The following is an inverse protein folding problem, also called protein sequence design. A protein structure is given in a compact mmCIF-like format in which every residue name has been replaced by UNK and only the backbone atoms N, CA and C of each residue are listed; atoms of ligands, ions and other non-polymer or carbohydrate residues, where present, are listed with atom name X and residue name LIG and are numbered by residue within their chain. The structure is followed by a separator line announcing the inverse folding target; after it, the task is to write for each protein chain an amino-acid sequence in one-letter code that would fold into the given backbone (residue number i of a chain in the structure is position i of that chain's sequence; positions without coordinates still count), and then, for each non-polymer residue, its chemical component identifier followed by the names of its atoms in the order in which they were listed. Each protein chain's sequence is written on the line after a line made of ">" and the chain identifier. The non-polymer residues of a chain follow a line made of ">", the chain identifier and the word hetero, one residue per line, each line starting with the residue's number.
data_IF_979124813737
#
_entry.id   IF_979124813737
#
_cell.length_a   1.000
_cell.length_b   1.000
_cell.length_c   1.000
_cell.angle_alpha   90.00
_cell.angle_beta   90.00
_cell.angle_gamma   90.00
#
_symmetry.space_group_name_H-M   'P 1'
#
loop_
_entity.id
_entity.type
_entity.pdbx_description
1 polymer ?
#
# COMPACT_ATOMS: atom_id res chain seq x y z
N UNK A 1 23.52 -11.64 0.44
CA UNK A 1 22.91 -10.36 0.21
C UNK A 1 23.70 -9.27 0.20
N UNK A 2 23.78 -9.00 -1.43
CA UNK A 2 24.62 -7.80 -1.26
C UNK A 2 24.04 -6.81 -1.62
N UNK A 3 23.73 -5.51 -1.39
CA UNK A 3 23.34 -4.27 -1.02
C UNK A 3 22.18 -4.10 -2.59
N UNK A 4 22.93 -4.12 -3.70
CA UNK A 4 21.78 -4.27 -4.85
C UNK A 4 20.97 -5.10 -4.50
N UNK A 5 20.44 -6.24 -4.02
CA UNK A 5 19.41 -6.82 -3.78
C UNK A 5 18.23 -6.27 -3.27
N UNK A 6 18.75 -5.23 -2.20
CA UNK A 6 18.00 -4.85 -1.02
C UNK A 6 18.01 -3.29 -1.91
N UNK A 7 18.38 -3.00 -2.72
CA UNK A 7 17.50 -1.57 -3.79
C UNK A 7 16.80 -2.01 -4.40
N UNK A 8 17.07 -3.12 -5.10
CA UNK A 8 16.03 -4.17 -6.47
C UNK A 8 14.41 -4.18 -5.39
N UNK A 9 14.63 -4.74 -4.16
CA UNK A 9 13.92 -4.57 -3.03
C UNK A 9 13.20 -3.41 -3.16
N UNK A 10 13.70 -2.51 -2.84
CA UNK A 10 13.04 -1.15 -2.54
C UNK A 10 12.82 -0.58 -3.56
N UNK A 11 12.94 -0.53 -5.39
CA UNK A 11 12.05 -0.21 -6.29
C UNK A 11 10.90 -1.20 -6.91
N UNK A 12 11.32 -2.01 -6.59
CA UNK A 12 10.37 -3.14 -7.04
C UNK A 12 9.39 -2.87 -5.77
N UNK A 13 9.11 -2.85 -4.87
CA UNK A 13 8.54 -2.44 -3.86
C UNK A 13 7.29 -1.66 -3.88
N UNK A 14 8.18 0.07 -4.27
CA UNK A 14 7.56 1.08 -4.42
C UNK A 14 6.86 1.50 -5.75
N UNK A 15 7.24 0.55 -6.25
CA UNK A 15 6.99 0.50 -8.31
C UNK A 15 5.76 -0.37 -7.93
N UNK A 16 5.72 -1.37 -7.54
CA UNK A 16 4.36 -2.43 -7.48
C UNK A 16 3.26 -1.93 -6.41
N UNK A 17 3.58 -1.47 -5.25
CA UNK A 17 2.99 -0.52 -4.63
C UNK A 17 1.98 0.32 -5.54
N UNK A 18 2.38 0.67 -5.73
CA UNK A 18 1.95 2.27 -6.74
C UNK A 18 1.23 1.67 -7.95
N UNK A 19 2.05 0.81 -8.41
CA UNK A 19 1.03 0.31 -9.85
C UNK A 19 -0.03 -0.25 -9.44
N UNK A 20 0.02 -1.65 -8.44
CA UNK A 20 -1.26 -2.29 -7.98
C UNK A 20 -2.29 -1.14 -7.64
N UNK A 21 -2.21 0.07 -6.55
CA UNK A 21 -2.96 1.37 -6.20
C UNK A 21 -3.55 1.43 -7.48
N UNK A 22 -2.97 1.87 -8.58
CA UNK A 22 -3.33 2.40 -9.66
C UNK A 22 -4.12 1.37 -10.78
N UNK A 23 -4.04 0.24 -10.75
CA UNK A 23 -4.98 -0.81 -11.30
C UNK A 23 -6.22 -0.64 -10.43
N UNK A 24 -6.09 -1.36 -9.22
CA UNK A 24 -7.46 -1.20 -7.99
C UNK A 24 -8.07 0.17 -8.55
N UNK A 25 -7.54 1.20 -8.78
CA UNK A 25 -8.12 2.56 -8.95
C UNK A 25 -8.81 2.32 -9.72
N UNK A 26 -8.57 1.79 -11.33
CA UNK A 26 -9.09 1.58 -12.73
C UNK A 26 -10.00 0.87 -12.98
N UNK A 27 -10.23 -0.30 -11.90
CA UNK A 27 -10.99 -1.40 -11.80
C UNK A 27 -11.96 -0.89 -10.70
N UNK A 28 -12.34 -0.42 -9.89
CA UNK A 28 -13.24 0.25 -8.91
C UNK A 28 -14.48 0.69 -9.14
N UNK A 29 -14.25 1.73 -10.26
CA UNK A 29 -15.12 2.69 -10.69
C UNK A 29 -16.06 3.34 -9.94
N UNK A 30 -15.19 3.94 -8.20
CA UNK A 30 -15.65 4.57 -7.08
C UNK A 30 -15.90 6.32 -7.33
N UNK A 31 -16.44 6.51 -7.08
CA UNK A 31 -16.93 8.12 -7.31
C UNK A 31 -15.94 9.02 -6.22
N UNK A 32 -15.33 9.93 -6.46
CA UNK A 32 -15.21 10.60 -5.04
C UNK A 32 -15.69 11.57 -4.69
N UNK A 33 -15.41 11.54 -3.44
CA UNK A 33 -16.56 12.54 -2.43
C UNK A 33 -16.94 13.81 -2.60
N UNK A 34 -16.13 14.82 -3.28
CA UNK A 34 -16.74 15.59 -3.33
C UNK A 34 -17.80 15.48 -4.82
N UNK A 35 -17.72 14.64 -5.72
CA UNK A 35 -19.03 14.68 -6.71
C UNK A 35 -20.08 13.98 -5.83
N UNK A 36 -20.21 13.44 -4.89
CA UNK A 36 -21.66 12.91 -3.97
C UNK A 36 -22.23 14.44 -3.80
N UNK A 37 -23.76 13.97 -3.57
CA UNK A 37 -24.90 14.55 -3.49
C UNK A 37 -24.79 14.65 -1.87
N UNK A 38 -24.34 14.07 -1.08
CA UNK A 38 -24.39 14.43 0.31
C UNK A 38 -23.38 15.53 0.57
N UNK A 39 -22.16 15.90 -0.11
CA UNK A 39 -21.32 16.72 -0.27
C UNK A 39 -21.26 17.93 -1.25
N UNK A 40 -22.62 17.96 -1.51
CA UNK A 40 -22.62 19.09 -2.88
C UNK A 40 -22.64 18.87 -4.47
N UNK A 41 -22.17 17.47 -4.64
CA UNK A 41 -21.94 16.75 -5.82
C UNK A 41 -23.43 16.44 -6.61
N UNK A 42 -23.01 15.80 -7.58
CA UNK A 42 -24.41 15.09 -8.80
C UNK A 42 -24.56 14.30 -8.25
N UNK A 43 -23.41 13.43 -8.14
CA UNK A 43 -23.60 11.72 -8.65
C UNK A 43 -24.11 11.04 -7.08
N UNK A 44 -25.29 10.27 -6.86
CA UNK A 44 -25.36 9.59 -5.88
C UNK A 44 -24.28 8.26 -5.20
N UNK A 45 -24.15 8.35 -3.94
CA UNK A 45 -23.12 7.19 -3.34
C UNK A 45 -23.49 5.74 -3.60
N UNK A 46 -22.60 5.23 -4.33
CA UNK A 46 -22.84 3.63 -4.87
C UNK A 46 -21.38 3.04 -3.75
N UNK A 47 -21.31 1.98 -3.11
CA UNK A 47 -20.77 1.33 -2.48
C UNK A 47 -19.76 0.50 -3.45
N UNK A 48 -18.58 -0.02 -2.70
CA UNK A 48 -17.74 -0.58 -3.61
C UNK A 48 -18.22 -1.67 -4.62
N UNK A 49 -19.02 -2.50 -3.76
CA UNK A 49 -19.67 -4.09 -4.08
C UNK A 49 -20.97 -3.32 -4.69
N UNK A 50 -21.19 -2.27 -5.05
CA UNK A 50 -22.59 -2.19 -5.27
C UNK A 50 -22.71 -1.84 -7.36
N UNK A 51 -23.39 -2.25 -7.83
CA UNK A 51 -23.43 -2.38 -8.79
C UNK A 51 -23.58 -0.85 -9.73
N UNK A 52 -22.34 -0.40 -10.45
CA UNK A 52 -22.73 1.05 -10.74
C UNK A 52 -23.24 1.66 -11.90
N UNK A 53 -24.02 1.76 -12.55
CA UNK A 53 -24.65 2.27 -13.86
C UNK A 53 -23.59 2.80 -14.51
N UNK A 54 -23.88 2.32 -15.59
CA UNK A 54 -22.66 2.44 -16.83
C UNK A 54 -22.69 4.36 -17.35
N UNK A 55 -24.01 4.39 -17.14
CA UNK A 55 -24.34 5.91 -17.31
C UNK A 55 -23.70 7.11 -16.56
N UNK A 56 -23.06 6.60 -15.58
CA UNK A 56 -22.59 7.43 -14.70
C UNK A 56 -20.96 7.92 -15.14
N UNK A 57 -20.44 7.63 -16.21
CA UNK A 57 -19.26 7.04 -16.96
C UNK A 57 -18.19 6.85 -16.22
N UNK A 58 -17.12 7.09 -16.14
CA UNK A 58 -15.84 6.46 -15.57
C UNK A 58 -15.61 7.69 -14.27
N UNK A 59 -15.45 6.90 -13.18
CA UNK A 59 -14.66 7.35 -11.95
C UNK A 59 -13.36 6.28 -11.25
N UNK A 60 -13.03 6.79 -10.38
CA UNK A 60 -11.52 6.65 -10.07
C UNK A 60 -10.90 7.59 -8.92
N UNK A 61 -11.96 6.59 -7.63
CA UNK A 61 -11.11 7.42 -6.49
C UNK A 61 -10.61 6.33 -5.35
N UNK A 62 -11.31 5.16 -5.66
CA UNK A 62 -10.72 4.42 -4.78
C UNK A 62 -9.89 3.00 -5.03
N UNK A 63 -8.38 3.03 -4.61
CA UNK A 63 -7.40 3.35 -3.30
C UNK A 63 -7.54 5.04 -3.79
N UNK A 64 -6.69 5.40 -2.86
CA UNK A 64 -6.34 6.35 -3.01
C UNK A 64 -4.99 6.29 -3.43
N UNK A 65 -4.71 7.11 -4.85
CA UNK A 65 -3.65 6.88 -5.59
C UNK A 65 -2.31 7.72 -4.84
N UNK A 66 -2.74 9.04 -4.94
CA UNK A 66 -1.44 10.01 -4.01
C UNK A 66 -1.18 9.38 -2.69
N UNK A 67 -2.09 8.98 -1.77
CA UNK A 67 -1.31 8.47 -0.36
C UNK A 67 -0.43 7.45 -0.61
N UNK A 68 -0.58 6.09 -1.94
CA UNK A 68 0.27 5.43 -2.10
C UNK A 68 1.35 5.55 -2.51
N UNK A 69 2.02 6.78 -2.97
CA UNK A 69 3.37 6.97 -3.08
C UNK A 69 4.35 7.55 -2.09
N UNK A 70 3.47 7.90 -0.85
CA UNK A 70 4.02 7.95 0.11
C UNK A 70 4.13 5.93 0.80
N UNK A 71 2.76 5.66 1.08
CA UNK A 71 2.44 4.10 1.59
C UNK A 71 3.51 2.93 1.34
N UNK A 72 3.90 3.43 -0.25
CA UNK A 72 4.48 2.22 -1.21
C UNK A 72 6.16 2.19 -0.39
N UNK A 73 6.88 3.18 0.10
CA UNK A 73 7.72 3.50 1.19
C UNK A 73 8.17 2.67 2.43
N UNK A 74 6.83 1.79 2.83
CA UNK A 74 6.30 1.27 4.12
C UNK A 74 7.87 -0.14 3.98
N UNK A 75 8.15 -0.20 2.36
CA UNK A 75 9.29 -1.50 2.44
C UNK A 75 10.24 -1.37 3.08
N UNK A 76 10.73 -0.08 3.41
CA UNK A 76 12.03 0.65 4.14
C UNK A 76 11.56 -0.13 6.18
N UNK A 77 10.56 -0.50 5.93
CA UNK A 77 10.10 -1.03 7.60
C UNK A 77 11.06 -2.52 7.18
N UNK A 78 11.30 -3.41 6.53
CA UNK A 78 11.94 -4.59 5.93
C UNK A 78 13.08 -4.47 5.72
N UNK A 79 13.79 -3.18 4.81
CA UNK A 79 14.75 -2.76 4.64
C UNK A 79 15.83 -2.36 5.28
N UNK A 80 15.40 -1.84 6.48
CA UNK A 80 15.78 -1.58 7.84
C UNK A 80 15.67 -2.38 8.56
N UNK A 81 14.98 -3.24 9.26
CA UNK A 81 14.51 -4.66 9.24
C UNK A 81 16.31 -5.95 9.25
N UNK A 82 16.83 -5.95 8.45
CA UNK A 82 17.66 -6.30 7.62
C UNK A 82 18.98 -5.60 8.12
N UNK A 83 19.16 -4.33 7.81
CA UNK A 83 20.43 -3.40 7.09
C UNK A 83 20.57 -2.73 9.17
N UNK A 84 20.14 -2.60 9.91
CA UNK A 84 20.14 -1.63 11.08
C UNK A 84 18.41 -1.59 11.71
N UNK A 85 18.14 -2.79 12.21
CA UNK A 85 17.40 -3.50 13.35
C UNK A 85 16.71 -2.48 13.72
N UNK A 86 17.47 -1.73 14.45
CA UNK A 86 16.83 -0.41 15.22
C UNK A 86 16.20 0.41 14.75
N UNK A 87 16.22 0.71 13.46
CA UNK A 87 15.56 2.00 12.68
C UNK A 87 14.69 1.76 12.11
N UNK A 88 13.97 0.19 11.96
CA UNK A 88 13.07 -0.54 11.65
C UNK A 88 11.70 0.78 11.66
N UNK A 89 11.38 0.83 12.99
CA UNK A 89 9.76 1.44 13.30
C UNK A 89 9.90 3.00 13.20
N UNK A 90 11.00 3.95 13.07
CA UNK A 90 11.66 5.09 12.10
C UNK A 90 11.27 5.26 10.76
N UNK A 91 12.26 3.79 10.61
CA UNK A 91 11.44 3.63 8.67
C UNK A 91 10.08 3.72 8.21
N UNK A 92 9.58 2.83 9.06
CA UNK A 92 7.91 3.06 8.77
C UNK A 92 7.32 3.93 9.44
N UNK A 93 7.69 4.68 10.65
CA UNK A 93 6.66 5.95 11.16
C UNK A 93 6.69 6.48 9.71
N UNK A 94 8.17 7.01 9.03
CA UNK A 94 8.31 8.20 8.21
C UNK A 94 7.38 7.91 6.65
N UNK A 95 8.01 6.50 6.37
CA UNK A 95 6.75 6.12 5.09
C UNK A 95 5.02 6.34 5.35
N UNK A 96 4.75 6.25 6.92
CA UNK A 96 3.23 6.29 7.04
C UNK A 96 3.12 7.93 7.20
N UNK A 97 3.68 8.82 7.68
CA UNK A 97 3.56 10.17 7.72
C UNK A 97 3.65 10.57 6.23
N UNK A 98 4.43 10.22 5.58
CA UNK A 98 4.73 10.81 3.96
C UNK A 98 3.10 10.17 3.45
N UNK A 99 2.82 9.02 3.71
CA UNK A 99 1.49 8.42 3.02
C UNK A 99 -0.35 9.24 3.37
N UNK A 100 0.64 9.68 4.96
CA UNK A 100 -0.93 10.20 5.65
C UNK A 100 -0.83 12.03 4.98
N UNK A 101 0.54 12.41 4.91
CA UNK A 101 0.41 14.05 4.48
C UNK A 101 -0.47 14.15 3.05
N UNK A 102 -0.13 12.92 2.04
CA UNK A 102 -0.41 12.95 0.81
C UNK A 102 -1.55 12.85 0.82
N UNK A 103 -2.21 11.79 1.88
CA UNK A 103 -3.96 11.08 2.09
C UNK A 103 -4.69 12.34 2.57
N UNK A 104 -4.19 12.72 3.93
CA UNK A 104 -4.83 14.15 4.44
C UNK A 104 -5.34 15.04 3.34
N UNK A 105 -4.50 15.39 2.62
CA UNK A 105 -4.23 16.72 1.43
C UNK A 105 -5.41 16.26 0.60
N UNK A 106 -5.61 15.01 0.14
CA UNK A 106 -6.42 14.56 -0.88
C UNK A 106 -8.01 14.64 0.02
N UNK A 107 -7.93 13.97 1.63
CA UNK A 107 -9.71 14.06 1.92
C UNK A 107 -9.66 15.78 2.29
N UNK A 108 -8.75 16.39 2.72
CA UNK A 108 -9.16 18.28 2.66
C UNK A 108 -9.91 18.87 1.44
N UNK A 109 -9.21 18.22 0.21
CA UNK A 109 -9.92 18.29 -0.99
C UNK A 109 -11.24 18.04 -1.27
N UNK A 110 -11.78 16.57 -0.59
CA UNK A 110 -12.76 16.22 -0.81
C UNK A 110 -12.31 15.06 -1.73
N UNK A 111 -10.87 14.51 -2.22
CA UNK A 111 -10.88 13.40 -3.32
C UNK A 111 -11.17 12.08 -2.38
N UNK A 112 -11.17 12.14 -1.74
CA UNK A 112 -11.03 10.78 -0.35
C UNK A 112 -11.54 10.58 0.47
N UNK A 113 -12.30 9.35 0.53
CA UNK A 113 -12.55 9.16 1.70
C UNK A 113 -11.50 8.22 2.73
N UNK A 114 -11.61 8.39 4.12
CA UNK A 114 -10.36 7.70 4.89
C UNK A 114 -10.13 6.63 4.26
N UNK A 115 -10.87 5.51 4.35
CA UNK A 115 -10.77 4.14 3.95
C UNK A 115 -10.03 3.83 2.45
N UNK A 116 -10.10 4.86 1.80
CA UNK A 116 -9.61 5.11 0.38
C UNK A 116 -7.96 4.78 0.59
N UNK A 117 -7.19 5.99 1.75
CA UNK A 117 -6.04 5.74 2.19
C UNK A 117 -5.68 4.34 2.78
N UNK A 118 -6.66 4.16 3.62
CA UNK A 118 -6.70 2.67 4.64
C UNK A 118 -6.02 1.52 3.76
N UNK A 119 -7.16 1.10 2.31
CA UNK A 119 -6.74 0.32 1.30
C UNK A 119 -5.52 0.81 0.55
N UNK A 120 -5.37 1.87 0.65
CA UNK A 120 -3.82 1.74 -0.16
C UNK A 120 -2.57 1.56 0.32
N UNK A 121 -2.74 1.82 2.01
CA UNK A 121 -2.09 1.15 2.65
C UNK A 121 -1.99 -0.26 2.99
N UNK A 122 -3.09 -1.14 3.20
CA UNK A 122 -2.66 -2.11 2.99
C UNK A 122 -2.02 -3.31 2.32
N UNK A 123 -2.49 -2.13 0.62
CA UNK A 123 -2.38 -3.18 -0.52
C UNK A 123 -0.38 -2.27 -0.34
N UNK A 124 0.09 -1.69 0.28
CA UNK A 124 1.72 -1.16 -0.14
C UNK A 124 2.23 -2.32 0.48
N UNK A 125 1.48 -2.32 1.91
CA UNK A 125 2.19 -3.51 2.78
C UNK A 125 1.95 -4.60 2.40
N UNK A 126 0.89 -4.82 2.12
CA UNK A 126 0.88 -6.36 1.20
C UNK A 126 1.96 -6.86 0.61
N UNK A 127 2.08 -5.61 -0.75
CA UNK A 127 2.84 -6.08 -1.76
C UNK A 127 4.82 -5.73 -1.15
N UNK A 128 4.93 -4.83 0.11
CA UNK A 128 6.11 -4.67 0.61
C UNK A 128 6.75 -6.09 1.00
N UNK A 129 5.47 -7.04 1.83
CA UNK A 129 6.14 -8.53 2.74
C UNK A 129 6.07 -9.58 1.81
N UNK A 130 5.20 -9.24 0.91
CA UNK A 130 4.98 -10.59 -0.50
C UNK A 130 6.46 -10.35 -0.87
N UNK A 131 7.21 -8.89 -1.53
CA UNK A 131 8.22 -9.19 -2.04
C UNK A 131 9.22 -9.41 -1.38
N UNK A 132 9.28 -9.12 0.18
CA UNK A 132 10.20 -9.37 0.93
C UNK A 132 10.75 -10.61 1.07
N UNK A 133 9.47 -11.68 1.20
CA UNK A 133 9.06 -13.08 1.62
C UNK A 133 9.72 -13.58 0.41
N UNK A 134 9.54 -13.07 -0.61
CA UNK A 134 9.75 -13.98 -2.41
C UNK A 134 11.53 -13.89 -2.28
N UNK A 135 11.93 -12.55 -2.07
CA UNK A 135 12.91 -12.08 -2.45
C UNK A 135 14.52 -12.82 -1.41
N UNK A 136 13.82 -12.82 -0.17
CA UNK A 136 14.46 -13.40 1.25
C UNK A 136 13.44 -14.35 2.24
N UNK A 137 13.49 -15.47 1.85
CA UNK A 137 13.07 -16.64 1.93
C UNK A 137 13.86 -16.56 3.19
N UNK A 138 12.76 -17.29 4.41
CA UNK A 138 13.67 -17.69 5.53
C UNK A 138 14.53 -18.86 5.63
N UNK A 139 15.57 -18.78 6.18
CA UNK A 139 16.59 -19.68 5.97
C UNK A 139 15.82 -21.43 6.66
N UNK A 140 15.71 -22.40 6.11
CA UNK A 140 14.94 -23.38 6.24
C UNK A 140 15.38 -24.13 7.63
N UNK A 141 15.02 -23.78 8.57
CA UNK A 141 15.13 -24.83 9.84
C UNK A 141 15.99 -26.36 9.45
N UNK A 142 17.38 -26.35 9.80
CA UNK A 142 17.67 -28.06 9.95
C UNK A 142 17.02 -28.73 10.97
N UNK A 143 16.70 -29.60 10.76
CA UNK A 143 16.25 -30.73 11.63
C UNK A 143 17.57 -30.63 12.55
N UNK A 144 17.13 -30.37 13.88
CA UNK A 144 18.08 -31.02 15.22
C UNK A 144 18.43 -32.26 14.90
N UNK A 145 19.23 -32.87 14.23
CA UNK A 145 19.88 -33.77 14.75
C UNK A 145 20.26 -33.99 16.12
N UNK A 146 19.29 -35.11 16.60
CA UNK A 146 19.28 -36.39 17.83
C UNK A 146 20.53 -36.90 17.96
N UNK A 147 21.63 -36.20 17.95
CA UNK A 147 22.99 -36.91 17.96
C UNK A 147 23.34 -36.83 19.74
N UNK A 148 23.47 -37.63 20.52
CA UNK A 148 24.04 -38.23 21.75
C UNK A 148 23.01 -38.59 22.93
N UNK A 149 22.54 -39.49 22.71
CA UNK A 149 22.10 -40.90 23.89
C UNK A 149 22.63 -41.99 23.43
N UNK A 150 24.18 -42.84 23.11
CA UNK A 150 24.76 -43.47 24.24
C UNK A 150 24.19 -45.08 23.93
#
# INVERSE_FOLDING_TARGET
>A
ESIVHWLLYLLLAVGLSTGMVALLKSMTQMDCPWDLQRYGGLRPFIGLFQPRPVMLGHAACFPAGHASAGYGWVALYFFALRMRPQWRWAALAVAVATGLVFGISQQLRGAHFLSHDVWSLAVSWTVAVLLYLLMFPPAKATPFKEEARA
#
